data_IF_206675265227
#
_entry.id   IF_206675265227
#
_cell.length_a   1.000
_cell.length_b   1.000
_cell.length_c   1.000
_cell.angle_alpha   90.00
_cell.angle_beta   90.00
_cell.angle_gamma   90.00
#
_symmetry.space_group_name_H-M   'P 1'
#
loop_
_entity.id
_entity.type
_entity.pdbx_description
1 polymer ?
#
# COMPACT_ATOMS: atom_id res chain seq x y z
N UNK A 1 -50.73 74.82 -21.17
CA UNK A 1 -51.07 73.94 -22.45
C UNK A 1 -49.29 73.90 -22.27
N UNK A 2 -49.26 72.34 -21.78
CA UNK A 2 -48.04 71.56 -21.79
C UNK A 2 -46.89 71.50 -21.76
N UNK A 3 -46.27 71.37 -20.68
CA UNK A 3 -44.83 71.17 -20.24
C UNK A 3 -44.06 70.02 -21.20
N UNK A 4 -42.97 69.79 -21.30
CA UNK A 4 -42.23 68.86 -20.68
C UNK A 4 -41.40 68.22 -21.83
N UNK A 5 -39.78 67.83 -21.82
CA UNK A 5 -38.67 67.14 -21.92
C UNK A 5 -37.82 66.88 -23.32
N UNK A 6 -36.68 67.79 -23.10
CA UNK A 6 -35.38 67.06 -23.81
C UNK A 6 -35.21 65.79 -23.30
N UNK A 7 -35.00 64.76 -24.42
CA UNK A 7 -34.21 63.55 -24.12
C UNK A 7 -32.80 64.04 -24.33
N UNK A 8 -32.04 63.83 -23.40
CA UNK A 8 -30.81 63.78 -23.09
C UNK A 8 -30.00 62.63 -24.02
N UNK A 9 -29.28 62.21 -25.06
CA UNK A 9 -29.46 60.62 -25.65
C UNK A 9 -27.67 60.17 -24.68
N UNK A 10 -28.17 59.39 -23.61
CA UNK A 10 -26.76 58.71 -23.39
C UNK A 10 -26.11 57.85 -23.86
N UNK A 11 -25.06 57.72 -24.66
CA UNK A 11 -24.17 56.97 -25.51
C UNK A 11 -23.54 56.54 -24.51
N UNK A 12 -24.18 54.70 -24.13
CA UNK A 12 -23.48 53.65 -23.29
C UNK A 12 -22.02 53.68 -24.35
N UNK A 13 -20.80 54.14 -23.92
CA UNK A 13 -19.65 53.67 -24.55
C UNK A 13 -19.80 52.02 -24.24
N UNK A 14 -19.83 50.72 -24.86
CA UNK A 14 -18.96 49.51 -24.39
C UNK A 14 -18.07 49.53 -24.97
N UNK A 15 -17.21 49.88 -23.76
CA UNK A 15 -15.58 49.93 -23.81
C UNK A 15 -15.46 48.01 -24.03
N UNK A 16 -14.83 47.47 -25.15
CA UNK A 16 -14.39 46.35 -25.27
C UNK A 16 -13.59 45.69 -24.20
N UNK A 17 -14.10 44.64 -23.38
CA UNK A 17 -13.21 44.06 -22.46
C UNK A 17 -12.33 43.98 -23.01
N UNK A 18 -11.28 44.27 -22.61
CA UNK A 18 -9.54 43.75 -22.18
C UNK A 18 -9.85 42.03 -22.33
N UNK A 19 -10.01 41.63 -23.49
CA UNK A 19 -9.11 40.15 -23.27
C UNK A 19 -7.87 40.25 -23.11
N UNK A 20 -7.29 40.44 -21.81
CA UNK A 20 -6.22 39.52 -21.04
C UNK A 20 -5.74 38.12 -21.55
N UNK A 21 -4.68 38.38 -21.94
CA UNK A 21 -4.09 37.13 -22.68
C UNK A 21 -3.51 36.35 -21.17
N UNK A 22 -4.48 35.27 -20.36
CA UNK A 22 -3.76 34.28 -19.49
C UNK A 22 -3.08 33.28 -19.43
N UNK A 23 -1.96 33.14 -18.99
CA UNK A 23 -0.57 31.97 -19.60
C UNK A 23 -1.23 30.27 -18.65
N UNK A 24 -2.52 30.47 -17.89
CA UNK A 24 -2.80 29.36 -17.61
C UNK A 24 -4.64 29.40 -17.57
N UNK A 25 -5.46 28.61 -17.68
CA UNK A 25 -6.58 28.19 -17.66
C UNK A 25 -7.39 28.84 -16.33
N UNK A 26 -8.39 29.37 -16.10
CA UNK A 26 -8.79 29.78 -14.51
C UNK A 26 -9.04 28.74 -13.85
N UNK A 27 -8.57 27.46 -13.66
CA UNK A 27 -9.12 26.40 -13.12
C UNK A 27 -7.73 25.67 -12.93
N UNK A 28 -6.23 25.99 -13.75
CA UNK A 28 -5.00 25.92 -13.53
C UNK A 28 -3.98 26.73 -12.37
N UNK A 29 -3.74 25.81 -11.55
CA UNK A 29 -2.86 25.87 -10.27
C UNK A 29 -1.49 25.75 -10.64
N UNK A 30 -0.61 26.89 -10.66
CA UNK A 30 0.50 26.55 -10.96
C UNK A 30 1.35 26.04 -9.41
N UNK A 31 1.47 24.51 -9.56
CA UNK A 31 1.30 23.54 -8.31
C UNK A 31 2.86 23.93 -7.48
N UNK A 32 3.79 23.24 -8.04
CA UNK A 32 5.09 23.59 -7.64
C UNK A 32 5.30 22.05 -7.49
N UNK A 33 4.56 21.58 -6.82
CA UNK A 33 4.26 19.75 -6.84
C UNK A 33 3.77 19.55 -8.39
N UNK A 34 4.74 18.34 -8.50
CA UNK A 34 4.32 17.15 -9.42
C UNK A 34 3.81 15.90 -9.26
N UNK A 35 2.68 15.28 -9.58
CA UNK A 35 2.26 14.34 -8.68
C UNK A 35 1.88 13.03 -9.78
N UNK A 36 1.55 12.22 -9.15
CA UNK A 36 1.52 10.83 -10.05
C UNK A 36 1.27 9.83 -9.00
N UNK A 37 0.69 8.85 -9.71
CA UNK A 37 -0.13 7.36 -8.85
C UNK A 37 1.40 6.39 -9.45
N UNK A 38 1.98 5.14 -8.42
CA UNK A 38 3.00 4.71 -8.19
C UNK A 38 2.28 3.61 -9.14
N UNK A 39 1.64 2.81 -8.43
CA UNK A 39 0.51 1.82 -8.82
C UNK A 39 -0.95 2.00 -8.77
N UNK A 40 -2.04 1.84 -10.01
CA UNK A 40 -3.60 2.59 -9.58
C UNK A 40 -4.43 1.63 -8.16
N UNK A 41 -5.00 2.36 -7.51
CA UNK A 41 -5.54 1.83 -6.45
C UNK A 41 -6.98 0.79 -7.06
N UNK A 42 -6.37 -0.63 -6.53
CA UNK A 42 -7.70 -1.26 -6.92
C UNK A 42 -8.65 -1.80 -5.69
N UNK A 43 -9.95 -2.13 -5.95
CA UNK A 43 -10.78 -2.15 -5.02
C UNK A 43 -10.83 -3.17 -4.19
N UNK A 44 -10.89 -3.16 -2.75
CA UNK A 44 -10.47 -4.52 -1.82
C UNK A 44 -11.56 -4.99 -0.90
N UNK A 45 -12.72 -6.17 -0.92
CA UNK A 45 -13.43 -5.94 -0.05
C UNK A 45 -12.21 -6.22 1.46
N UNK A 46 -12.73 -5.77 2.59
CA UNK A 46 -11.67 -6.18 3.97
C UNK A 46 -12.41 -6.69 4.84
N UNK A 47 -12.19 -7.72 5.88
CA UNK A 47 -12.88 -8.00 6.72
C UNK A 47 -13.24 -7.45 7.62
N UNK A 48 -13.49 -5.87 7.48
CA UNK A 48 -13.64 -4.75 8.61
C UNK A 48 -15.55 -4.36 7.68
N UNK A 49 -15.69 -5.28 6.46
CA UNK A 49 -17.07 -5.24 6.01
C UNK A 49 -16.76 -3.72 5.05
N UNK A 50 -15.48 -2.87 4.61
CA UNK A 50 -15.11 -1.91 3.85
C UNK A 50 -14.52 -1.93 2.50
N UNK A 51 -14.67 -1.23 1.28
CA UNK A 51 -13.87 -1.25 0.17
C UNK A 51 -12.83 -0.15 0.65
N UNK A 52 -11.63 -1.08 0.74
CA UNK A 52 -10.44 -0.20 0.87
C UNK A 52 -9.95 0.05 -0.62
N UNK A 53 -8.75 0.94 -0.91
CA UNK A 53 -8.79 1.33 -2.06
C UNK A 53 -6.98 2.12 -1.62
N UNK A 54 -6.57 1.28 -1.44
CA UNK A 54 -4.94 1.99 -0.84
C UNK A 54 -4.29 2.11 -2.19
N UNK A 55 -3.62 3.58 -2.44
CA UNK A 55 -2.41 3.56 -3.12
C UNK A 55 -1.38 4.42 -2.88
N UNK A 56 -0.29 4.67 -3.92
CA UNK A 56 0.68 5.86 -3.27
C UNK A 56 0.58 6.69 -4.16
N UNK A 57 0.85 8.49 -3.78
CA UNK A 57 1.16 9.28 -4.76
C UNK A 57 2.29 9.68 -4.29
N UNK A 58 2.97 9.64 -5.64
CA UNK A 58 4.42 10.15 -6.06
C UNK A 58 4.61 11.52 -5.82
N UNK A 59 5.37 12.08 -5.34
CA UNK A 59 5.27 13.46 -5.07
C UNK A 59 6.45 14.35 -5.32
N UNK A 60 6.81 14.94 -6.37
CA UNK A 60 8.04 15.56 -6.74
C UNK A 60 8.03 17.04 -6.82
N UNK A 61 8.91 18.35 -5.91
CA UNK A 61 9.19 19.23 -5.66
C UNK A 61 9.83 19.57 -6.71
N UNK A 62 9.96 20.10 -8.63
CA UNK A 62 10.33 20.45 -9.57
C UNK A 62 11.19 21.85 -8.91
N UNK A 63 10.79 22.40 -7.94
CA UNK A 63 10.72 24.12 -7.56
C UNK A 63 12.54 24.31 -7.37
N UNK A 64 12.19 25.78 -6.60
CA UNK A 64 13.06 26.38 -6.13
C UNK A 64 12.67 26.82 -4.65
N UNK A 65 11.51 26.29 -4.36
CA UNK A 65 10.92 26.59 -3.00
C UNK A 65 10.69 25.51 -2.04
N UNK A 66 11.07 25.32 -0.83
CA UNK A 66 10.28 24.50 -0.39
C UNK A 66 9.00 24.19 0.38
N UNK A 67 8.40 23.08 -0.11
CA UNK A 67 6.69 22.77 0.02
C UNK A 67 6.19 22.10 1.26
N UNK A 68 5.76 22.55 2.37
CA UNK A 68 5.04 21.61 3.06
C UNK A 68 3.73 21.43 2.83
N UNK A 69 3.41 20.05 2.70
CA UNK A 69 2.01 19.50 2.07
C UNK A 69 1.45 19.59 3.68
N UNK A 70 0.19 19.85 3.49
CA UNK A 70 -0.67 20.39 5.02
C UNK A 70 -2.10 19.50 4.95
N UNK A 71 -2.41 19.15 3.43
CA UNK A 71 -3.86 18.30 3.31
C UNK A 71 -3.66 17.28 2.11
N UNK A 72 -3.85 16.31 2.28
CA UNK A 72 -4.24 15.55 0.74
C UNK A 72 -5.91 15.22 1.28
N UNK A 73 -6.60 15.20 -0.05
CA UNK A 73 -7.96 14.53 0.22
C UNK A 73 -7.80 13.87 -0.98
N UNK A 74 -8.47 12.35 -1.05
CA UNK A 74 -8.87 11.71 -1.81
C UNK A 74 -10.60 12.03 -1.89
N UNK A 75 -10.48 12.49 -3.73
CA UNK A 75 -12.03 12.87 -4.43
C UNK A 75 -12.34 12.44 -5.86
N UNK A 76 -13.49 12.02 -5.80
CA UNK A 76 -14.14 11.98 -6.91
C UNK A 76 -14.07 12.70 -8.45
N UNK A 77 -14.46 12.08 -9.20
CA UNK A 77 -14.20 13.36 -10.48
C UNK A 77 -15.38 14.14 -10.19
N UNK A 78 -16.34 13.87 -9.35
CA UNK A 78 -17.14 15.74 -9.19
C UNK A 78 -16.57 16.46 -8.23
N UNK A 79 -15.38 16.29 -7.76
CA UNK A 79 -14.69 16.98 -6.59
C UNK A 79 -15.22 16.51 -5.11
N UNK A 80 -16.07 14.93 -5.26
CA UNK A 80 -16.44 14.93 -3.73
C UNK A 80 -15.42 14.52 -2.65
N UNK A 81 -15.29 14.59 -1.40
CA UNK A 81 -14.26 14.09 -0.52
C UNK A 81 -14.75 13.02 -0.25
N UNK A 82 -13.59 11.79 -0.22
CA UNK A 82 -14.37 10.61 0.03
C UNK A 82 -13.29 9.85 1.00
N UNK A 83 -12.33 10.40 1.40
CA UNK A 83 -11.06 10.37 2.81
C UNK A 83 -10.14 11.57 3.16
N UNK A 84 -9.63 11.82 3.93
CA UNK A 84 -8.75 12.93 4.24
C UNK A 84 -7.69 12.73 4.99
N UNK A 85 -6.49 13.36 5.00
CA UNK A 85 -5.36 13.28 6.03
C UNK A 85 -4.45 14.52 6.12
N UNK A 86 -4.59 15.18 7.17
CA UNK A 86 -3.92 16.51 7.36
C UNK A 86 -2.82 16.27 8.74
N UNK A 87 -2.06 17.43 8.71
CA UNK A 87 -1.57 17.67 10.40
C UNK A 87 -0.26 16.54 10.31
N UNK A 88 -0.04 15.78 11.50
CA UNK A 88 0.58 14.64 12.31
C UNK A 88 0.20 13.52 11.27
N UNK A 89 -0.32 13.18 11.09
CA UNK A 89 -1.18 11.96 10.52
C UNK A 89 -0.66 11.66 9.01
N UNK A 90 -0.92 12.87 8.55
CA UNK A 90 -0.10 13.32 6.82
C UNK A 90 1.11 13.36 7.26
N UNK A 91 2.27 13.54 7.95
CA UNK A 91 3.20 13.35 8.72
C UNK A 91 3.58 12.33 8.51
N UNK A 92 3.51 11.37 9.10
CA UNK A 92 3.66 10.19 8.92
C UNK A 92 3.34 9.11 7.62
N UNK A 93 2.35 9.39 7.05
CA UNK A 93 1.93 9.09 5.48
C UNK A 93 2.80 9.21 4.88
N UNK A 94 3.69 10.29 4.82
CA UNK A 94 4.73 10.85 3.90
C UNK A 94 5.84 10.38 4.26
N UNK A 95 6.76 9.61 3.09
CA UNK A 95 8.16 9.05 2.89
C UNK A 95 8.96 9.24 2.20
N UNK A 96 10.20 9.83 2.45
CA UNK A 96 10.81 10.54 1.60
C UNK A 96 12.66 9.59 1.69
N UNK A 97 11.90 8.46 0.98
CA UNK A 97 13.28 7.52 0.79
C UNK A 97 14.22 7.75 2.13
N UNK A 98 14.09 6.89 3.29
CA UNK A 98 15.02 6.89 4.53
C UNK A 98 14.44 8.58 5.77
N UNK A 99 13.60 9.30 4.91
CA UNK A 99 13.00 10.37 6.03
C UNK A 99 11.26 10.40 6.06
N UNK A 100 11.03 10.45 7.14
CA UNK A 100 9.58 11.16 7.18
C UNK A 100 9.39 12.57 7.33
N UNK A 101 7.97 12.98 7.17
CA UNK A 101 7.29 14.70 7.38
C UNK A 101 7.16 15.19 5.71
N UNK A 102 5.95 16.19 5.97
CA UNK A 102 5.57 16.54 5.13
C UNK A 102 6.15 17.54 4.13
N UNK A 103 7.14 18.11 4.81
CA UNK A 103 8.46 19.36 4.02
C UNK A 103 9.46 18.49 3.05
N UNK A 104 8.70 18.90 1.75
CA UNK A 104 9.53 18.36 0.65
C UNK A 104 10.56 19.90 -0.03
N UNK A 105 11.49 19.38 0.25
CA UNK A 105 12.69 20.38 -0.28
C UNK A 105 12.81 20.58 -1.89
N UNK A 106 13.59 21.47 -2.65
CA UNK A 106 13.43 21.60 -3.51
C UNK A 106 14.28 20.66 -4.55
N UNK A 107 13.67 20.22 -5.41
CA UNK A 107 14.15 18.94 -6.37
C UNK A 107 14.01 17.55 -5.25
N UNK A 108 13.20 17.60 -3.94
CA UNK A 108 12.61 16.61 -3.35
C UNK A 108 11.84 15.66 -3.72
N UNK A 109 11.57 14.52 -3.31
CA UNK A 109 10.26 13.71 -3.60
C UNK A 109 10.16 13.00 -2.57
N UNK A 110 8.92 12.81 -2.60
CA UNK A 110 8.23 12.05 -1.38
C UNK A 110 6.95 11.08 -2.07
N UNK A 111 6.97 10.19 -1.19
CA UNK A 111 5.51 9.13 -1.61
C UNK A 111 4.57 9.50 -0.62
N UNK A 112 3.28 9.44 -0.69
CA UNK A 112 2.06 10.05 0.09
C UNK A 112 1.40 8.75 -0.29
N UNK A 113 1.02 7.96 1.46
CA UNK A 113 0.53 6.73 1.40
C UNK A 113 -1.07 7.53 1.56
N UNK A 114 -1.69 6.29 1.08
CA UNK A 114 -3.48 7.05 0.90
C UNK A 114 -4.05 5.17 0.92
N UNK A 115 -4.80 5.77 1.71
CA UNK A 115 -6.34 4.64 1.78
C UNK A 115 -7.33 5.31 1.73
N UNK A 116 -8.34 4.53 0.71
CA UNK A 116 -9.97 5.07 0.98
C UNK A 116 -10.81 4.30 1.45
N UNK A 117 -11.43 3.93 2.15
CA UNK A 117 -11.95 3.13 3.04
C UNK A 117 -13.70 3.70 3.03
N UNK A 118 -14.22 2.79 2.06
CA UNK A 118 -15.48 3.05 1.30
C UNK A 118 -16.71 2.09 2.39
N UNK A 119 -17.50 2.61 2.82
CA UNK A 119 -18.57 1.96 3.55
C UNK A 119 -19.30 1.07 2.71
N UNK A 120 -19.65 -0.63 2.94
CA UNK A 120 -20.11 -1.57 2.24
C UNK A 120 -21.43 -1.09 1.55
N UNK A 121 -21.34 -1.63 0.39
CA UNK A 121 -22.45 -2.00 -0.61
C UNK A 121 -22.35 -0.09 -1.47
N UNK A 122 -21.20 0.92 -0.74
CA UNK A 122 -20.61 2.01 -1.38
C UNK A 122 -20.51 1.84 -2.90
N UNK A 123 -20.86 2.89 -4.31
CA UNK A 123 -20.45 2.47 -5.33
C UNK A 123 -18.95 3.31 -5.55
N UNK A 124 -18.29 1.96 -5.95
CA UNK A 124 -16.38 2.32 -6.30
C UNK A 124 -16.80 3.87 -7.14
N UNK A 125 -15.78 5.16 -7.12
CA UNK A 125 -15.77 6.02 -8.54
C UNK A 125 -14.92 5.33 -8.72
N UNK A 126 -15.19 4.88 -10.44
CA UNK A 126 -14.16 4.41 -11.54
C UNK A 126 -12.99 5.36 -11.50
N UNK A 127 -12.40 6.45 -11.13
CA UNK A 127 -11.70 7.51 -11.21
C UNK A 127 -11.49 7.87 -9.69
N UNK A 128 -9.83 8.25 -9.13
CA UNK A 128 -10.36 9.32 -7.73
C UNK A 128 -8.84 10.32 -8.12
N UNK A 129 -9.31 11.49 -7.53
CA UNK A 129 -7.91 12.09 -7.57
C UNK A 129 -7.47 12.41 -6.60
N UNK A 130 -6.01 12.85 -6.16
CA UNK A 130 -5.38 13.44 -5.01
C UNK A 130 -5.51 14.67 -4.67
N UNK A 131 -6.23 15.28 -4.12
CA UNK A 131 -6.44 17.08 -4.12
C UNK A 131 -5.07 17.32 -2.77
N UNK A 132 -4.27 18.21 -3.31
CA UNK A 132 -3.38 18.49 -2.29
C UNK A 132 -3.34 19.85 -1.91
N UNK A 133 -3.83 20.43 -0.60
CA UNK A 133 -3.38 21.55 0.07
C UNK A 133 -2.04 21.97 0.93
N UNK A 134 -1.43 22.97 -0.16
CA UNK A 134 0.22 22.89 0.54
C UNK A 134 0.75 24.43 0.50
N UNK A 135 1.27 24.94 1.27
CA UNK A 135 2.41 25.74 1.65
C UNK A 135 3.81 25.60 1.19
N UNK A 136 3.31 26.81 0.53
CA UNK A 136 4.89 27.16 -0.35
C UNK A 136 6.49 28.42 0.79
N UNK A 137 7.45 27.73 0.75
CA UNK A 137 8.77 28.42 2.02
C UNK A 137 9.58 28.50 1.14
N UNK A 138 10.11 29.82 1.42
CA UNK A 138 11.80 29.99 0.82
C UNK A 138 13.41 29.50 1.29
N UNK A 139 14.08 29.81 1.11
CA UNK A 139 15.35 29.29 1.29
C UNK A 139 15.62 30.84 2.65
N UNK A 140 15.76 30.86 3.69
CA UNK A 140 16.60 31.31 4.85
C UNK A 140 18.20 31.41 3.86
N UNK A 141 19.25 32.63 4.64
CA UNK A 141 20.24 32.77 4.57
C UNK A 141 21.35 31.03 5.04
N UNK A 142 20.51 30.88 5.59
CA UNK A 142 21.28 29.18 6.13
C UNK A 142 20.61 28.00 5.71
N UNK A 143 19.78 28.34 4.64
CA UNK A 143 19.13 27.24 3.53
C UNK A 143 18.05 26.44 4.27
N UNK A 144 17.20 27.10 5.04
CA UNK A 144 16.20 26.73 5.94
C UNK A 144 14.53 27.49 5.50
N UNK A 145 13.76 26.48 5.71
CA UNK A 145 12.76 27.26 4.86
C UNK A 145 12.15 28.17 6.39
N UNK A 146 11.17 29.95 5.43
CA UNK A 146 10.84 30.33 5.97
C UNK A 146 9.91 31.16 5.12
N UNK A 147 8.62 31.51 5.68
CA UNK A 147 7.52 32.20 5.17
C UNK A 147 7.89 33.14 3.87
N UNK A 148 7.22 32.97 2.58
CA UNK A 148 7.43 33.79 1.62
C UNK A 148 7.05 35.09 1.92
N UNK A 149 7.84 36.33 1.57
CA UNK A 149 8.03 37.18 1.55
C UNK A 149 6.69 37.90 1.34
N UNK A 150 6.01 38.74 1.71
CA UNK A 150 4.59 39.51 1.04
C UNK A 150 4.43 40.00 -0.40
N UNK A 151 5.57 40.61 -0.66
CA UNK A 151 5.99 40.67 -2.19
C UNK A 151 5.84 39.49 -3.15
N UNK A 152 6.15 37.95 -2.35
CA UNK A 152 6.58 37.43 -3.86
C UNK A 152 5.44 36.82 -4.75
N UNK A 153 5.66 36.77 -6.08
CA UNK A 153 4.99 36.73 -7.18
C UNK A 153 3.60 35.89 -6.75
N UNK A 154 4.28 34.45 -6.22
CA UNK A 154 3.44 33.39 -6.13
C UNK A 154 2.80 33.46 -4.43
N UNK A 155 1.10 32.96 -4.63
CA UNK A 155 0.65 32.77 -2.80
C UNK A 155 1.47 31.81 -2.36
N UNK A 156 1.24 32.25 -1.06
CA UNK A 156 1.70 30.89 -0.09
C UNK A 156 1.37 29.38 -0.30
N UNK A 157 0.18 30.25 -0.12
CA UNK A 157 -0.90 28.71 0.40
C UNK A 157 -2.12 28.53 -0.60
N UNK A 158 -1.73 27.04 -1.17
CA UNK A 158 -2.76 26.91 -2.37
C UNK A 158 -3.01 25.37 -2.66
N UNK A 159 -3.98 25.15 -3.48
CA UNK A 159 -4.70 23.68 -3.70
C UNK A 159 -4.60 23.10 -4.85
N UNK A 160 -4.55 21.83 -5.47
CA UNK A 160 -4.81 21.36 -6.46
C UNK A 160 -4.94 20.04 -6.80
N UNK A 161 -5.75 19.74 -7.79
CA UNK A 161 -5.71 18.39 -7.75
C UNK A 161 -4.85 17.60 -8.80
N UNK A 162 -4.54 16.34 -8.46
CA UNK A 162 -3.43 15.94 -9.77
C UNK A 162 -3.95 14.77 -10.71
N UNK A 163 -3.09 14.22 -10.97
CA UNK A 163 -3.60 13.19 -12.14
C UNK A 163 -4.46 12.10 -11.81
N UNK A 164 -5.65 11.62 -12.59
CA UNK A 164 -6.28 10.38 -11.99
C UNK A 164 -5.96 9.33 -12.09
N UNK A 165 -6.32 8.61 -10.87
CA UNK A 165 -5.83 7.26 -11.06
C UNK A 165 -6.97 6.29 -11.04
N UNK A 166 -7.06 5.11 -11.79
CA UNK A 166 -9.05 4.43 -12.62
C UNK A 166 -8.63 3.35 -10.95
N UNK A 167 -9.97 3.10 -11.04
CA UNK A 167 -10.06 1.84 -9.70
C UNK A 167 -11.05 0.34 -10.60
N UNK A 168 -10.66 0.33 -11.59
CA UNK A 168 -11.47 -0.36 -12.49
C UNK A 168 -10.78 -2.26 -11.96
N UNK A 169 -10.38 -2.34 -11.98
CA UNK A 169 -9.58 -3.85 -11.29
C UNK A 169 -9.64 -4.25 -10.16
N UNK A 170 -10.95 -4.69 -9.88
CA UNK A 170 -11.39 -5.51 -8.84
C UNK A 170 -9.69 -6.83 -8.19
N UNK A 171 -9.92 -7.13 -6.46
CA UNK A 171 -9.44 -8.49 -6.11
C UNK A 171 -9.79 -9.23 -6.70
N UNK A 172 -8.41 -10.07 -6.55
CA UNK A 172 -8.42 -11.36 -7.35
C UNK A 172 -9.02 -12.66 -6.19
N UNK A 173 -10.19 -13.12 -6.62
CA UNK A 173 -10.69 -13.95 -5.48
C UNK A 173 -9.34 -15.12 -5.51
N UNK A 174 -9.14 -15.64 -4.18
CA UNK A 174 -8.06 -17.02 -4.44
C UNK A 174 -8.97 -18.39 -3.08
N UNK A 175 -8.47 -18.92 -3.05
CA UNK A 175 -8.09 -19.90 -1.86
C UNK A 175 -7.31 -20.20 -0.91
N UNK A 176 -7.52 -19.95 0.09
CA UNK A 176 -6.03 -20.52 1.41
C UNK A 176 -5.00 -20.93 1.00
N UNK A 177 -4.11 -20.17 1.47
CA UNK A 177 -2.17 -21.00 0.94
C UNK A 177 -1.96 -21.82 2.13
N UNK A 178 -2.72 -21.81 3.43
CA UNK A 178 -2.36 -22.89 4.60
C UNK A 178 -3.65 -23.19 5.27
N UNK A 179 -3.48 -24.01 6.06
CA UNK A 179 -4.68 -24.50 6.65
C UNK A 179 -4.76 -24.30 8.20
N UNK A 180 -6.03 -24.89 8.76
CA UNK A 180 -6.10 -24.88 10.42
C UNK A 180 -6.24 -23.50 11.00
N UNK A 181 -6.14 -23.20 12.13
CA UNK A 181 -6.53 -22.12 13.22
C UNK A 181 -5.19 -21.36 13.48
N UNK A 182 -5.08 -19.81 13.86
CA UNK A 182 -4.37 -19.28 14.75
C UNK A 182 -3.35 -18.50 13.49
N UNK A 183 -3.63 -18.24 12.44
CA UNK A 183 -2.52 -17.58 11.68
C UNK A 183 -3.14 -16.14 11.73
N UNK A 184 -1.88 -15.48 11.80
CA UNK A 184 -1.58 -13.75 11.90
C UNK A 184 -1.50 -13.32 10.32
N UNK A 185 -2.28 -12.31 10.16
CA UNK A 185 -2.10 -11.91 9.50
C UNK A 185 -1.01 -10.25 9.42
N UNK A 186 0.20 -10.65 9.58
CA UNK A 186 1.09 -9.91 9.72
C UNK A 186 1.66 -8.76 8.24
N UNK A 187 1.61 -7.26 8.81
CA UNK A 187 2.51 -6.75 8.27
C UNK A 187 1.05 -6.28 6.71
N UNK A 188 0.01 -6.82 7.00
CA UNK A 188 -1.17 -7.03 5.49
C UNK A 188 -1.63 -5.36 5.64
N UNK A 189 -2.36 -5.16 4.66
CA UNK A 189 -2.95 -3.76 4.47
C UNK A 189 -3.81 -3.24 5.50
N UNK A 190 -4.30 -1.79 5.71
CA UNK A 190 -4.32 -0.94 4.68
C UNK A 190 -4.04 0.43 5.12
N UNK A 191 -4.28 0.31 6.25
CA UNK A 191 -4.19 2.34 7.10
C UNK A 191 -3.14 2.72 7.79
N UNK A 192 -1.94 1.87 7.99
CA UNK A 192 -0.44 2.57 8.24
C UNK A 192 0.41 1.76 7.22
N UNK A 193 1.60 2.42 7.41
CA UNK A 193 2.84 2.12 7.19
C UNK A 193 3.56 1.02 7.69
N UNK A 194 3.15 -0.50 7.26
CA UNK A 194 3.69 -1.75 7.22
C UNK A 194 4.81 -1.66 6.64
N UNK A 195 6.13 -2.73 7.12
CA UNK A 195 7.34 -3.03 6.56
C UNK A 195 7.21 -3.60 5.10
N UNK A 196 5.80 -3.86 4.69
CA UNK A 196 5.41 -4.22 3.50
C UNK A 196 4.37 -2.95 2.48
N UNK A 197 3.45 -2.43 3.22
CA UNK A 197 2.93 -1.30 2.21
C UNK A 197 3.74 -0.38 2.61
N UNK A 198 5.23 -0.07 2.89
CA UNK A 198 6.06 0.90 2.96
C UNK A 198 7.58 0.44 1.95
N UNK A 199 7.59 -0.87 1.80
CA UNK A 199 8.37 -1.29 0.62
C UNK A 199 8.16 -1.04 -0.65
N UNK A 200 9.25 0.37 -0.70
CA UNK A 200 9.10 0.89 -2.00
C UNK A 200 10.74 0.45 -2.98
N UNK A 201 10.76 0.30 -3.96
CA UNK A 201 11.95 -0.28 -4.46
C UNK A 201 12.26 0.32 -5.93
N UNK A 202 13.29 0.69 -5.93
CA UNK A 202 13.72 1.10 -7.47
C UNK A 202 14.49 0.10 -8.02
N UNK A 203 13.26 -0.60 -9.72
CA UNK A 203 14.30 -1.45 -10.14
C UNK A 203 14.30 -1.14 -11.74
N UNK A 204 15.30 -0.93 -12.06
CA UNK A 204 15.66 -0.59 -13.52
C UNK A 204 14.88 0.66 -13.94
N UNK A 205 15.40 1.33 -13.54
CA UNK A 205 14.73 2.74 -13.71
C UNK A 205 13.64 3.63 -13.04
N UNK A 206 12.38 2.24 -12.86
CA UNK A 206 11.11 2.26 -12.40
C UNK A 206 10.76 2.45 -10.79
N UNK A 207 9.80 3.36 -10.02
CA UNK A 207 9.53 2.75 -8.80
C UNK A 207 8.75 1.81 -8.49
N UNK A 208 8.70 1.01 -7.98
CA UNK A 208 8.00 -0.30 -7.79
C UNK A 208 7.14 -0.37 -6.00
N UNK A 209 6.14 -0.93 -5.75
CA UNK A 209 5.48 -1.21 -4.67
C UNK A 209 4.73 -2.69 -4.66
N UNK A 210 6.11 -3.46 -4.38
CA UNK A 210 5.59 -5.07 -4.96
C UNK A 210 5.00 -5.49 -3.79
N UNK A 211 4.92 -5.31 -2.75
CA UNK A 211 4.49 -6.11 -1.46
C UNK A 211 2.71 -5.53 -0.88
N UNK A 212 2.37 -4.16 -1.15
CA UNK A 212 1.19 -3.35 -1.00
C UNK A 212 0.24 -4.34 -0.21
N UNK A 213 -0.48 -5.44 -0.82
CA UNK A 213 -0.65 -6.29 -0.22
C UNK A 213 -0.61 -7.22 0.44
N UNK A 214 1.12 -7.37 0.66
CA UNK A 214 1.67 -8.54 1.12
C UNK A 214 1.18 -9.59 2.46
N UNK A 215 1.41 -10.71 2.86
CA UNK A 215 1.08 -11.05 4.12
C UNK A 215 2.23 -11.97 4.43
N UNK A 216 2.88 -11.81 5.84
CA UNK A 216 3.38 -12.98 6.61
C UNK A 216 2.57 -13.37 7.16
N UNK A 217 2.65 -14.64 6.81
CA UNK A 217 1.32 -15.75 7.81
C UNK A 217 2.46 -16.67 9.05
N UNK A 218 2.20 -16.05 10.42
CA UNK A 218 2.40 -16.26 11.12
C UNK A 218 1.22 -17.11 12.15
N UNK A 219 1.96 -18.23 12.63
CA UNK A 219 0.87 -19.06 13.48
C UNK A 219 1.16 -18.87 14.91
N UNK A 220 -0.10 -19.12 15.83
CA UNK A 220 0.12 -19.16 17.06
C UNK A 220 -0.66 -20.52 17.62
N UNK A 221 -0.15 -20.71 18.41
CA UNK A 221 -0.45 -22.50 18.83
C UNK A 221 -1.53 -22.23 19.81
N UNK A 222 -2.22 -22.73 20.80
CA UNK A 222 -3.63 -23.10 21.69
C UNK A 222 -3.34 -22.36 22.80
N UNK A 223 -1.79 -21.80 23.17
CA UNK A 223 -2.05 -21.47 24.34
C UNK A 223 -1.54 -19.55 23.45
N UNK A 224 -1.77 -19.13 22.53
CA UNK A 224 -1.70 -17.72 21.93
C UNK A 224 -0.64 -17.56 21.94
N UNK A 225 0.96 -18.82 21.83
CA UNK A 225 2.36 -18.62 21.57
C UNK A 225 2.89 -18.95 20.44
N UNK A 226 3.71 -17.85 19.74
CA UNK A 226 4.07 -17.76 18.46
C UNK A 226 5.80 -19.06 18.63
N UNK A 227 5.94 -18.82 19.81
CA UNK A 227 7.06 -20.46 19.42
C UNK A 227 7.17 -20.94 21.06
N UNK A 228 7.95 -22.45 21.42
CA UNK A 228 7.84 -23.07 22.40
C UNK A 228 9.67 -23.38 22.50
N UNK A 229 9.93 -23.12 23.33
CA UNK A 229 11.45 -23.25 23.69
C UNK A 229 12.31 -22.32 23.60
N UNK A 230 13.65 -22.60 22.93
CA UNK A 230 14.82 -21.68 22.80
C UNK A 230 14.44 -20.99 21.08
N UNK A 231 13.85 -19.32 20.97
CA UNK A 231 13.32 -18.77 19.98
C UNK A 231 14.22 -18.89 18.69
N UNK A 232 15.93 -19.17 18.78
CA UNK A 232 17.03 -19.34 18.12
C UNK A 232 16.48 -20.49 17.15
N UNK A 233 15.89 -21.42 17.84
CA UNK A 233 15.70 -22.89 17.16
C UNK A 233 14.19 -23.29 16.17
N UNK A 234 14.31 -23.35 14.81
CA UNK A 234 13.03 -23.61 13.94
C UNK A 234 12.11 -24.30 14.46
N UNK A 235 12.84 -25.83 15.06
CA UNK A 235 12.08 -26.53 15.73
C UNK A 235 10.74 -25.72 17.25
N UNK A 236 11.14 -24.56 17.66
CA UNK A 236 10.69 -24.17 18.54
C UNK A 236 8.93 -23.57 17.72
N UNK A 237 9.11 -23.66 16.46
CA UNK A 237 7.94 -22.78 16.13
C UNK A 237 6.87 -24.09 15.50
N UNK A 238 6.03 -24.15 16.00
CA UNK A 238 5.62 -25.61 15.51
C UNK A 238 4.39 -25.50 14.21
N UNK A 239 4.50 -24.84 13.58
CA UNK A 239 4.15 -24.57 12.42
C UNK A 239 5.02 -23.88 10.87
N UNK A 240 6.61 -24.60 11.70
CA UNK A 240 7.83 -24.59 10.57
C UNK A 240 7.37 -26.21 10.40
N UNK A 241 7.51 -25.74 8.73
CA UNK A 241 6.90 -27.07 7.96
C UNK A 241 5.97 -27.56 7.73
N UNK A 242 4.78 -26.60 7.66
CA UNK A 242 3.62 -26.37 7.44
C UNK A 242 3.42 -26.24 5.95
N UNK A 243 2.51 -27.52 5.47
CA UNK A 243 2.11 -27.98 4.07
C UNK A 243 1.65 -26.13 3.41
N UNK A 244 1.73 -25.42 2.37
CA UNK A 244 1.58 -24.46 1.25
C UNK A 244 1.17 -24.96 0.40
N UNK A 245 -0.15 -24.55 0.18
CA UNK A 245 -1.19 -25.01 -0.97
C UNK A 245 -1.18 -23.98 -1.96
N UNK A 246 -1.19 -24.40 -3.41
CA UNK A 246 -1.48 -23.47 -4.41
C UNK A 246 -2.90 -22.48 -4.06
N UNK A 247 -2.85 -21.85 -4.17
CA UNK A 247 -4.49 -20.86 -3.88
C UNK A 247 -5.13 -20.70 -5.65
N UNK A 248 -4.78 -21.05 -6.71
CA UNK A 248 -5.59 -21.24 -7.48
C UNK A 248 -4.68 -21.74 -8.59
N UNK A 249 -5.43 -22.18 -9.75
CA UNK A 249 -4.99 -23.13 -10.93
C UNK A 249 -4.27 -22.08 -11.86
N UNK A 250 -2.58 -22.78 -12.19
CA UNK A 250 -2.13 -22.19 -12.55
C UNK A 250 -0.93 -22.84 -13.35
N UNK A 251 -0.06 -21.70 -13.16
CA UNK A 251 1.72 -22.22 -13.59
C UNK A 251 2.57 -21.86 -13.67
N UNK A 252 3.67 -22.42 -13.59
CA UNK A 252 5.11 -22.30 -12.35
C UNK A 252 5.72 -21.09 -13.27
N UNK A 253 5.94 -20.13 -13.06
CA UNK A 253 6.62 -18.78 -14.39
C UNK A 253 8.03 -18.88 -13.26
N UNK A 254 8.41 -18.72 -12.15
CA UNK A 254 9.85 -18.24 -11.61
C UNK A 254 9.68 -19.33 -10.70
N UNK A 255 10.55 -19.94 -9.91
CA UNK A 255 11.62 -20.46 -8.59
C UNK A 255 12.93 -20.40 -8.49
N UNK A 256 13.00 -20.25 -6.93
CA UNK A 256 14.25 -20.59 -6.49
C UNK A 256 14.39 -21.81 -5.08
N UNK A 257 14.89 -22.60 -5.27
CA UNK A 257 15.41 -23.97 -4.12
C UNK A 257 16.94 -23.81 -4.06
N UNK A 258 17.81 -22.97 -3.63
CA UNK A 258 18.84 -23.06 -3.04
C UNK A 258 19.40 -22.00 -2.13
N UNK A 259 18.38 -22.05 -1.05
CA UNK A 259 18.89 -21.20 -0.20
C UNK A 259 18.59 -21.98 1.26
N UNK A 260 19.53 -21.61 1.94
CA UNK A 260 19.25 -22.51 3.22
C UNK A 260 18.48 -21.75 4.26
N UNK A 261 18.25 -22.73 5.47
CA UNK A 261 17.56 -21.88 6.64
C UNK A 261 18.58 -20.79 7.28
N UNK A 262 17.51 -20.03 7.98
CA UNK A 262 18.02 -18.58 8.65
C UNK A 262 18.38 -19.43 9.86
N UNK A 263 19.26 -18.72 11.01
CA UNK A 263 18.77 -18.94 12.25
C UNK A 263 18.05 -17.86 12.80
N UNK A 264 16.77 -18.13 13.01
CA UNK A 264 15.48 -17.20 13.85
C UNK A 264 16.01 -16.42 14.84
N UNK A 265 15.49 -15.41 14.91
CA UNK A 265 15.80 -14.26 15.69
C UNK A 265 17.19 -13.78 15.88
N UNK A 266 17.79 -14.07 14.72
CA UNK A 266 18.94 -13.37 14.20
C UNK A 266 18.92 -12.66 12.90
N UNK A 267 19.62 -11.55 12.84
CA UNK A 267 19.91 -10.75 11.00
C UNK A 267 20.18 -12.38 10.47
N UNK A 268 18.98 -12.12 9.10
CA UNK A 268 19.37 -13.07 8.07
C UNK A 268 20.90 -12.60 7.03
N UNK A 269 21.49 -13.87 6.89
CA UNK A 269 22.86 -13.66 6.58
C UNK A 269 23.25 -13.90 4.97
N UNK A 270 24.13 -13.65 4.04
CA UNK A 270 23.80 -14.27 2.51
C UNK A 270 22.92 -13.60 1.86
N UNK A 271 21.85 -12.50 1.89
CA UNK A 271 21.44 -11.59 1.49
C UNK A 271 21.87 -11.06 0.20
N UNK A 272 21.06 -11.92 -0.65
CA UNK A 272 21.55 -10.86 -1.85
C UNK A 272 20.11 -11.01 -2.96
N UNK A 273 20.11 -9.79 -3.94
CA UNK A 273 18.70 -9.62 -5.05
C UNK A 273 18.18 -11.01 -5.76
N UNK A 274 19.05 -11.94 -5.99
CA UNK A 274 18.91 -13.66 -6.22
C UNK A 274 18.22 -14.22 -5.37
N UNK A 275 18.58 -13.97 -3.65
CA UNK A 275 18.25 -14.73 -2.57
C UNK A 275 16.78 -14.27 -1.86
N UNK A 276 16.67 -13.07 -1.78
CA UNK A 276 15.72 -11.98 -0.85
C UNK A 276 14.47 -12.85 -0.30
N UNK A 277 13.68 -13.51 -1.18
CA UNK A 277 12.47 -14.30 -1.16
C UNK A 277 13.14 -15.62 -0.85
N UNK A 278 14.14 -16.17 -0.24
CA UNK A 278 14.63 -17.74 -0.02
C UNK A 278 14.41 -18.43 -0.97
N UNK A 279 13.83 -19.61 -0.62
CA UNK A 279 13.43 -20.87 -1.74
C UNK A 279 11.74 -20.39 -1.97
N UNK A 280 11.55 -19.84 -2.94
CA UNK A 280 10.45 -19.27 -3.26
C UNK A 280 9.51 -19.94 -4.74
N UNK A 281 8.27 -19.50 -5.03
CA UNK A 281 7.72 -20.02 -5.98
C UNK A 281 6.61 -18.66 -6.91
N UNK A 282 6.53 -18.49 -8.02
CA UNK A 282 5.75 -18.04 -8.50
C UNK A 282 4.85 -18.42 -9.43
N UNK A 283 3.61 -18.36 -9.49
CA UNK A 283 2.46 -18.99 -10.51
C UNK A 283 1.72 -18.18 -11.08
N UNK A 284 1.74 -17.92 -12.30
CA UNK A 284 0.88 -17.50 -13.15
C UNK A 284 -0.42 -17.95 -12.87
N UNK A 285 -1.56 -17.48 -12.20
CA UNK A 285 -2.81 -17.28 -11.91
C UNK A 285 -3.61 -17.15 -12.81
N UNK A 286 -3.57 -15.57 -13.76
CA UNK A 286 -4.63 -15.80 -14.35
C UNK A 286 -3.54 -14.57 -15.13
N UNK A 287 -3.89 -13.82 -16.49
CA UNK A 287 -3.66 -13.23 -17.36
C UNK A 287 -3.02 -12.04 -16.59
N UNK A 288 -1.65 -12.02 -16.54
CA UNK A 288 -1.10 -10.62 -15.61
C UNK A 288 -1.06 -10.69 -14.35
N UNK A 289 -1.74 -11.93 -13.25
CA UNK A 289 -1.79 -12.13 -11.95
C UNK A 289 -0.87 -13.47 -11.90
N UNK A 290 0.43 -12.99 -10.92
CA UNK A 290 0.95 -14.01 -10.41
C UNK A 290 1.00 -13.65 -8.75
N UNK A 291 0.84 -14.52 -8.31
CA UNK A 291 0.70 -15.49 -6.67
C UNK A 291 2.58 -15.87 -6.01
N UNK A 292 2.92 -15.07 -4.95
CA UNK A 292 4.19 -15.43 -4.63
C UNK A 292 4.05 -15.93 -3.85
N UNK A 293 5.36 -17.24 -3.72
CA UNK A 293 5.18 -17.42 -1.93
C UNK A 293 6.85 -17.78 -1.60
N UNK A 294 7.29 -17.43 -0.68
CA UNK A 294 8.64 -17.37 -0.35
C UNK A 294 8.85 -17.57 1.01
N UNK A 295 9.98 -17.60 1.25
CA UNK A 295 10.69 -18.35 2.43
C UNK A 295 10.29 -19.85 2.68
N UNK A 296 10.08 -20.62 1.62
CA UNK A 296 10.00 -22.01 2.06
C UNK A 296 11.21 -23.04 2.28
N UNK A 297 10.91 -23.98 2.57
CA UNK A 297 12.17 -25.04 2.94
C UNK A 297 12.65 -25.50 2.02
N UNK A 298 14.42 -25.49 1.92
CA UNK A 298 14.93 -25.95 0.90
C UNK A 298 14.65 -27.87 0.26
N UNK A 299 14.55 -28.02 -1.22
CA UNK A 299 13.84 -29.32 -1.42
C UNK A 299 12.25 -29.48 -1.48
N UNK A 300 11.62 -28.54 -0.88
CA UNK A 300 10.45 -28.77 -0.95
C UNK A 300 9.60 -28.55 -2.32
N UNK A 301 10.50 -27.92 -2.80
CA UNK A 301 9.46 -27.78 -4.22
C UNK A 301 9.70 -28.47 -4.95
N UNK A 302 8.59 -29.42 -5.65
CA UNK A 302 8.26 -30.61 -6.31
C UNK A 302 8.05 -30.12 -7.62
N UNK A 303 8.30 -28.63 -8.16
CA UNK A 303 7.58 -27.93 -9.52
C UNK A 303 9.26 -28.06 -10.56
N UNK A 304 9.40 -27.73 -11.84
CA UNK A 304 9.59 -27.07 -12.99
C UNK A 304 8.88 -25.74 -13.18
N UNK A 305 10.20 -25.16 -14.08
CA UNK A 305 8.95 -24.11 -14.92
C UNK A 305 8.28 -24.39 -15.76
N UNK A 306 6.86 -24.21 -16.26
CA UNK A 306 5.99 -24.57 -16.95
C UNK A 306 4.98 -25.58 -16.53
N UNK A 307 5.30 -26.09 -15.67
CA UNK A 307 4.76 -26.93 -14.72
C UNK A 307 3.39 -26.00 -14.23
N UNK A 308 1.93 -27.43 -14.70
CA UNK A 308 0.82 -26.98 -14.30
C UNK A 308 0.41 -27.26 -12.87
N UNK A 309 0.19 -26.50 -11.97
CA UNK A 309 -0.35 -26.27 -10.33
C UNK A 309 -2.17 -26.17 -10.38
N UNK A 310 -2.63 -26.99 -9.81
CA UNK A 310 -4.05 -27.13 -9.30
C UNK A 310 -4.08 -26.77 -7.77
N UNK A 311 -5.37 -25.54 -7.96
CA UNK A 311 -5.82 -25.28 -6.17
C UNK A 311 -5.59 -25.94 -5.24
N UNK A 312 -5.10 -25.99 -4.52
CA UNK A 312 -5.30 -26.51 -3.31
C UNK A 312 -3.80 -27.58 -3.29
N UNK A 313 -3.48 -27.78 -4.12
CA UNK A 313 -1.67 -28.95 -4.12
C UNK A 313 -1.10 -28.38 -3.84
N UNK A 314 -0.78 -29.22 -2.66
CA UNK A 314 0.76 -29.01 -1.76
C UNK A 314 2.02 -28.43 -2.76
N UNK A 315 2.13 -27.15 -2.97
CA UNK A 315 3.68 -26.39 -3.99
C UNK A 315 4.78 -26.21 -2.78
N UNK A 316 4.45 -26.20 -1.08
CA UNK A 316 6.41 -26.77 -0.68
C UNK A 316 5.75 -26.89 0.85
N UNK A 317 6.87 -26.59 1.34
CA UNK A 317 7.00 -26.24 2.98
C UNK A 317 7.30 -24.86 3.38
N UNK A 318 6.16 -24.62 4.46
CA UNK A 318 6.91 -23.23 4.71
C UNK A 318 8.53 -23.07 6.01
N UNK A 319 9.38 -22.46 5.79
CA UNK A 319 10.55 -22.69 5.99
C UNK A 319 11.18 -21.33 6.74
N UNK A 320 12.18 -20.88 6.98
CA UNK A 320 12.57 -19.74 7.37
C UNK A 320 13.95 -19.09 6.28
N UNK A 321 13.75 -19.34 5.40
CA UNK A 321 14.82 -19.06 3.69
C UNK A 321 14.51 -17.58 3.39
N UNK A 322 15.81 -17.32 3.37
CA UNK A 322 15.88 -15.76 2.57
C UNK A 322 16.03 -14.84 3.52
N UNK A 323 15.45 -13.80 3.27
CA UNK A 323 15.55 -12.46 4.37
C UNK A 323 14.19 -12.81 5.22
N UNK A 324 14.71 -13.56 5.74
CA UNK A 324 13.33 -13.55 7.23
C UNK A 324 14.44 -14.04 8.52
N UNK A 325 13.19 -13.09 9.60
CA UNK A 325 13.95 -13.55 10.67
C UNK A 325 13.60 -14.60 11.78
N UNK A 326 12.09 -14.95 11.15
CA UNK A 326 11.65 -16.15 12.13
C UNK A 326 10.78 -17.15 10.93
N UNK A 327 10.10 -18.23 11.00
CA UNK A 327 9.60 -18.87 9.92
C UNK A 327 8.33 -18.19 9.86
N UNK A 328 7.37 -18.00 8.64
CA UNK A 328 6.83 -17.81 8.06
C UNK A 328 6.24 -18.23 6.63
N UNK A 329 4.78 -17.63 6.02
CA UNK A 329 5.06 -18.01 4.74
C UNK A 329 4.20 -16.28 4.18
N UNK A 330 5.37 -15.57 3.57
CA UNK A 330 5.31 -14.59 2.91
C UNK A 330 4.51 -15.00 1.85
N UNK A 331 3.27 -13.74 1.41
CA UNK A 331 2.68 -14.34 0.46
C UNK A 331 2.10 -12.90 -0.17
N UNK A 332 1.86 -12.88 -1.43
CA UNK A 332 1.01 -11.64 -2.51
C UNK A 332 0.64 -11.98 -3.58
N UNK A 333 -0.05 -11.28 -4.49
CA UNK A 333 -0.58 -11.22 -5.73
C UNK A 333 0.16 -10.33 -6.47
N UNK A 334 0.87 -10.04 -7.47
CA UNK A 334 1.92 -9.22 -8.12
C UNK A 334 1.14 -8.85 -9.88
N UNK A 335 1.71 -7.98 -10.20
CA UNK A 335 1.35 -7.59 -11.76
C UNK A 335 2.18 -8.07 -12.52
N UNK A 336 3.27 -8.60 -12.46
CA UNK A 336 4.69 -9.25 -13.24
C UNK A 336 5.23 -10.78 -12.54
N UNK A 337 6.21 -11.18 -12.97
CA UNK A 337 6.59 -12.62 -12.68
C UNK A 337 8.02 -12.34 -11.84
N UNK A 338 8.24 -11.08 -11.35
CA UNK A 338 9.48 -10.73 -10.46
C UNK A 338 9.16 -10.25 -9.31
N UNK A 339 9.77 -10.66 -8.23
CA UNK A 339 8.95 -10.52 -7.13
C UNK A 339 9.25 -9.03 -6.90
N UNK A 340 10.53 -8.78 -6.62
CA UNK A 340 10.87 -7.11 -6.75
C UNK A 340 10.47 -6.50 -7.76
N UNK A 341 10.29 -6.88 -9.14
CA UNK A 341 9.79 -5.58 -10.01
C UNK A 341 8.58 -5.87 -10.80
N UNK A 342 7.33 -6.14 -9.90
CA UNK A 342 5.97 -5.78 -10.02
C UNK A 342 5.56 -4.96 -9.18
N UNK A 343 4.02 -4.65 -8.98
CA UNK A 343 3.85 -3.95 -8.03
C UNK A 343 2.74 -5.33 -7.39
N UNK A 344 1.99 -5.01 -6.21
CA UNK A 344 1.57 -5.49 -5.58
C UNK A 344 -0.22 -5.52 -5.85
N UNK A 345 -0.66 -6.55 -5.91
CA UNK A 345 -2.11 -6.51 -6.14
C UNK A 345 -3.46 -7.49 -5.46
N UNK A 346 -4.44 -6.65 -4.87
CA UNK A 346 -5.18 -6.91 -3.90
C UNK A 346 -6.07 -8.55 -4.16
N UNK A 347 -5.82 -9.17 -3.35
CA UNK A 347 -6.82 -10.46 -3.55
C UNK A 347 -7.75 -9.90 -2.51
N UNK A 348 -8.51 -10.96 -2.72
CA UNK A 348 -9.73 -11.78 -1.23
C UNK A 348 -9.93 -13.42 -1.41
N UNK A 349 -10.17 -13.82 0.31
CA UNK A 349 -9.99 -14.95 0.34
C UNK A 349 -11.64 -15.51 -0.02
N UNK A 350 -11.77 -16.65 -0.47
CA UNK A 350 -12.90 -17.40 -0.79
C UNK A 350 -14.13 -17.31 0.54
N UNK A 351 -13.33 -18.22 1.69
CA UNK A 351 -13.89 -18.22 3.15
C UNK A 351 -12.67 -18.37 4.04
N UNK A 352 -12.58 -17.22 5.35
CA UNK A 352 -12.27 -18.18 6.51
C UNK A 352 -13.07 -17.37 8.46
N UNK A 353 -12.44 -18.07 8.94
CA UNK A 353 -13.56 -17.42 10.17
C UNK A 353 -11.91 -16.71 10.95
N UNK A 354 -12.08 -15.57 12.16
CA UNK A 354 -11.58 -14.84 12.95
C UNK A 354 -11.71 -15.10 14.40
N UNK A 355 -11.03 -15.49 15.35
CA UNK A 355 -11.70 -14.93 16.87
C UNK A 355 -10.95 -13.66 17.18
N UNK A 356 -10.17 -13.02 16.48
CA UNK A 356 -10.12 -11.39 16.73
C UNK A 356 -8.53 -10.95 16.44
N UNK A 357 -8.44 -9.73 16.22
CA UNK A 357 -7.27 -8.90 15.96
C UNK A 357 -5.81 -9.27 17.16
N UNK A 358 -4.90 -9.35 16.52
CA UNK A 358 -3.54 -9.06 17.78
C UNK A 358 -3.52 -7.51 18.02
N UNK A 359 -3.84 -7.12 18.63
CA UNK A 359 -3.83 -5.89 19.01
C UNK A 359 -2.06 -4.95 19.00
N UNK A 360 -1.80 -3.46 18.44
CA UNK A 360 -0.46 -3.49 18.17
C UNK A 360 0.75 -3.55 19.70
N UNK A 361 -0.02 -3.20 20.64
CA UNK A 361 0.64 -3.02 21.91
C UNK A 361 1.29 -4.82 22.60
N UNK A 362 0.35 -5.88 21.76
CA UNK A 362 0.43 -7.12 21.93
C UNK A 362 1.70 -7.79 21.09
N UNK A 363 2.00 -7.03 20.36
CA UNK A 363 2.75 -7.47 19.14
C UNK A 363 4.31 -7.69 19.54
N UNK A 364 4.80 -7.36 20.71
CA UNK A 364 5.92 -6.96 21.07
C UNK A 364 5.66 -8.82 22.59
N UNK A 365 4.92 -8.92 22.76
CA UNK A 365 4.72 -9.96 23.66
C UNK A 365 4.88 -10.84 22.62
N UNK A 366 4.01 -11.02 21.56
CA UNK A 366 4.15 -11.90 20.49
C UNK A 366 5.17 -12.35 19.99
N UNK A 367 6.16 -11.40 19.84
CA UNK A 367 7.64 -11.61 18.92
C UNK A 367 8.47 -12.37 20.02
N UNK A 368 8.76 -11.87 21.57
CA UNK A 368 9.55 -11.99 22.07
C UNK A 368 9.38 -13.65 23.02
N UNK A 369 8.22 -14.06 22.93
CA UNK A 369 7.53 -15.72 23.17
C UNK A 369 6.58 -15.32 23.86
N UNK A 370 5.77 -14.36 24.77
CA UNK A 370 4.71 -14.88 25.19
C UNK A 370 3.23 -14.89 24.75
N UNK A 371 2.00 -15.27 25.94
CA UNK A 371 0.98 -15.56 25.59
C UNK A 371 0.49 -13.58 24.77
N UNK A 372 -0.48 -13.96 23.69
CA UNK A 372 -0.83 -12.59 23.40
C UNK A 372 -2.71 -12.89 23.45
N UNK A 373 -3.21 -11.80 23.45
CA UNK A 373 -4.97 -11.31 23.72
C UNK A 373 -4.90 -10.64 22.97
N UNK A 374 -6.20 -11.49 22.58
CA UNK A 374 -6.81 -10.79 21.14
C UNK A 374 -8.10 -9.62 21.49
N UNK A 375 -8.44 -8.97 20.80
CA UNK A 375 -9.74 -8.06 20.94
C UNK A 375 -10.95 -8.49 19.51
N UNK A 376 -11.77 -8.31 20.26
CA UNK A 376 -13.02 -9.24 19.36
C UNK A 376 -13.27 -8.20 17.53
N UNK A 377 -12.47 -7.44 17.30
CA UNK A 377 -12.89 -6.81 16.16
C UNK A 377 -12.45 -7.69 14.88
N UNK A 378 -12.80 -8.02 14.09
CA UNK A 378 -12.94 -8.30 12.58
C UNK A 378 -13.21 -9.96 13.14
N UNK A 379 -13.95 -10.46 14.35
CA UNK A 379 -14.17 -11.70 14.62
C UNK A 379 -15.55 -12.13 13.87
N UNK A 380 -15.82 -13.37 13.73
CA UNK A 380 -16.83 -14.53 12.82
C UNK A 380 -16.28 -14.76 11.95
N UNK A 381 -17.44 -15.01 10.41
CA UNK A 381 -17.38 -15.57 9.60
C UNK A 381 -16.77 -14.67 8.33
N UNK A 382 -16.12 -15.09 7.46
CA UNK A 382 -15.83 -13.96 6.41
C UNK A 382 -15.65 -14.59 5.01
N UNK A 383 -16.22 -13.47 3.88
CA UNK A 383 -16.20 -14.56 2.35
C UNK A 383 -15.99 -13.40 2.15
N UNK A 384 -15.08 -13.74 0.66
CA UNK A 384 -14.67 -13.09 -0.24
C UNK A 384 -13.79 -11.56 0.42
N UNK A 385 -12.97 -11.60 1.15
CA UNK A 385 -12.41 -10.51 1.85
C UNK A 385 -10.96 -10.74 2.19
N UNK A 386 -10.46 -9.82 2.19
CA UNK A 386 -9.15 -9.44 2.58
C UNK A 386 -9.10 -9.24 4.00
N UNK A 387 -8.34 -10.07 4.94
CA UNK A 387 -7.82 -9.97 6.30
C UNK A 387 -6.93 -9.11 6.20
N UNK A 388 -7.64 -8.13 7.49
CA UNK A 388 -6.34 -6.84 7.14
C UNK A 388 -5.34 -7.49 8.75
N UNK A 389 -4.55 -6.00 8.73
CA UNK A 389 -3.83 -6.39 9.53
C UNK A 389 -3.52 -6.90 11.33
N UNK A 390 -2.98 -7.44 11.42
CA UNK A 390 -2.63 -8.27 12.65
C UNK A 390 -4.19 -9.47 12.98
N UNK A 391 -5.11 -9.54 12.18
CA UNK A 391 -6.35 -10.50 11.86
C UNK A 391 -5.68 -11.67 12.04
N UNK A 392 -6.27 -12.73 13.28
CA UNK A 392 -6.15 -13.98 13.16
C UNK A 392 -6.75 -15.00 12.46
N UNK A 393 -6.45 -15.30 11.60
CA UNK A 393 -7.33 -16.57 10.94
C UNK A 393 -7.13 -17.87 11.22
N UNK A 394 -8.41 -18.32 11.08
CA UNK A 394 -8.75 -19.87 10.81
C UNK A 394 -9.39 -20.21 9.31
N UNK A 395 -8.12 -21.10 8.73
CA UNK A 395 -8.57 -21.60 7.62
C UNK A 395 -9.16 -23.12 7.74
N UNK A 396 -10.51 -23.00 7.84
CA UNK A 396 -11.24 -24.46 7.23
C UNK A 396 -10.81 -25.54 6.45
#
# INVERSE_FOLDING_TARGET
>A
MRMLFQAALAAALFLPAQTFAQSLKPDEVYSSLATGVLSNPNPVAGADGRTHLAYEVLVTNPSRVFVTIDKVEAIDTGGNVLSQIAGDELAKMIERFGLQGALIAPGGTAIVFMDVALPDGSKVPGEILARITATRQMADKDGKPQPLPADYPLVANYSFAGAPATTEKAATLIEPPLRGKGWVSINGCCDAITSHRGAVMSINGHIRVPERFAIDWIKLDDKSLMYTGEATKLASYAYYGAEVHSVADGTVVNLYDETDEQIPSEDAKGINTANIGGNMLVIEIADGVYAFYAHLQRGSLKFKLGDKVKVGDVIGLLGNTGNSTAPHLHFYLMDGPSPLNANGLPFILSKFSSPGVVPEQELDNMFSGKPVKFDARLAGEHANQYPLNNQVVDFE
#
